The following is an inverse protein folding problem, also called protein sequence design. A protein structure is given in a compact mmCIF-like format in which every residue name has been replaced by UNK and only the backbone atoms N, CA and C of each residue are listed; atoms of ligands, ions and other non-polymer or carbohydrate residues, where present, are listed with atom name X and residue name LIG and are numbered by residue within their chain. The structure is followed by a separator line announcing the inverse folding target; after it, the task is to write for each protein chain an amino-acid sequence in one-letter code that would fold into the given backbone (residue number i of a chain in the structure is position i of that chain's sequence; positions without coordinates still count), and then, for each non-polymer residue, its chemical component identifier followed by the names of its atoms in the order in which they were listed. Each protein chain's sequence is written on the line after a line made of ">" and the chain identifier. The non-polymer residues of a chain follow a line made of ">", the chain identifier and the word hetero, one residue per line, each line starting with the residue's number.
data_IF_869019183795
#
_entry.id   IF_869019183795
#
_cell.length_a   1.000
_cell.length_b   1.000
_cell.length_c   1.000
_cell.angle_alpha   90.00
_cell.angle_beta   90.00
_cell.angle_gamma   90.00
#
_symmetry.space_group_name_H-M   'P 1'
#
loop_
_entity.id
_entity.type
_entity.pdbx_description
1 polymer ?
#
# COMPACT_ATOMS: atom_id res chain seq x y z
N UNK A 1 9.93 -20.35 -42.65
CA UNK A 1 11.35 -19.60 -42.58
C UNK A 1 11.91 -20.56 -41.45
N UNK A 2 13.28 -20.42 -41.43
CA UNK A 2 13.93 -20.55 -40.41
C UNK A 2 13.81 -20.09 -38.92
N UNK A 3 13.61 -20.67 -37.87
CA UNK A 3 14.02 -19.99 -36.59
C UNK A 3 15.25 -20.32 -36.03
N UNK A 4 15.64 -18.94 -35.59
CA UNK A 4 17.01 -19.05 -35.55
C UNK A 4 16.85 -18.05 -33.80
N UNK A 5 17.63 -19.03 -32.83
CA UNK A 5 17.47 -18.93 -31.33
C UNK A 5 18.83 -17.98 -31.16
N UNK A 6 18.84 -17.23 -30.50
CA UNK A 6 20.16 -16.11 -30.07
C UNK A 6 19.87 -16.13 -28.53
N UNK A 7 20.85 -16.06 -27.97
CA UNK A 7 21.29 -15.75 -26.50
C UNK A 7 21.22 -14.22 -25.77
N UNK A 8 20.78 -13.85 -24.40
CA UNK A 8 20.81 -13.02 -23.84
C UNK A 8 22.28 -12.46 -22.97
N UNK A 9 22.80 -11.88 -23.73
CA UNK A 9 23.37 -11.47 -23.20
C UNK A 9 24.59 -10.11 -23.82
N UNK A 10 23.63 -8.71 -22.62
CA UNK A 10 25.15 -8.04 -22.47
C UNK A 10 24.31 -6.68 -21.49
N UNK A 11 25.09 -6.62 -20.60
CA UNK A 11 24.94 -5.86 -19.30
C UNK A 11 24.85 -4.51 -19.66
N UNK A 12 23.65 -3.71 -19.04
CA UNK A 12 23.48 -2.25 -19.13
C UNK A 12 23.00 -1.61 -17.72
N UNK A 13 23.64 -0.86 -16.75
CA UNK A 13 23.46 -0.11 -15.88
C UNK A 13 22.16 0.53 -15.98
N UNK A 14 21.33 0.15 -14.69
CA UNK A 14 20.28 1.33 -14.90
C UNK A 14 20.43 2.91 -14.50
N UNK A 15 20.02 3.73 -15.26
CA UNK A 15 19.78 5.60 -15.21
C UNK A 15 18.13 5.03 -14.48
N UNK A 16 18.81 6.39 -13.01
CA UNK A 16 18.62 6.93 -12.14
C UNK A 16 16.37 7.54 -12.79
N UNK A 17 15.25 6.68 -12.35
CA UNK A 17 13.70 6.87 -12.87
C UNK A 17 13.77 7.96 -11.62
N UNK A 18 12.93 9.64 -11.86
CA UNK A 18 12.38 10.09 -10.91
C UNK A 18 11.54 9.63 -9.81
N UNK A 19 11.89 9.90 -8.61
CA UNK A 19 11.35 9.43 -7.39
C UNK A 19 9.82 10.08 -7.04
N UNK A 20 8.44 9.72 -7.55
CA UNK A 20 6.97 10.05 -7.07
C UNK A 20 7.14 9.59 -5.67
N UNK A 21 7.31 10.38 -4.77
CA UNK A 21 6.92 10.52 -3.28
C UNK A 21 5.29 10.73 -3.49
N UNK A 22 4.53 9.83 -3.24
CA UNK A 22 3.30 9.98 -3.15
C UNK A 22 3.44 10.46 -1.24
N UNK A 23 3.27 11.25 -0.40
CA UNK A 23 2.91 11.73 0.59
C UNK A 23 1.47 11.01 0.81
N UNK A 24 1.15 10.36 1.52
CA UNK A 24 -0.13 10.23 2.27
C UNK A 24 -0.51 10.52 3.54
N UNK A 25 -0.31 11.56 3.49
CA UNK A 25 -1.56 12.75 5.28
C UNK A 25 -2.46 12.11 4.99
N UNK A 26 -2.28 11.11 6.36
CA UNK A 26 -3.36 10.33 7.26
C UNK A 26 -4.15 11.82 8.49
N UNK A 27 -4.96 12.33 7.11
CA UNK A 27 -6.01 12.85 7.78
C UNK A 27 -7.00 12.32 9.19
N UNK A 28 -6.40 13.01 10.40
CA UNK A 28 -7.50 12.88 11.02
C UNK A 28 -8.64 13.62 11.30
N UNK A 29 -9.83 12.76 11.19
CA UNK A 29 -11.01 13.27 11.26
C UNK A 29 -11.49 13.14 13.03
N UNK A 30 -11.59 14.70 13.03
CA UNK A 30 -12.05 14.77 14.51
C UNK A 30 -13.55 14.50 14.75
N UNK A 31 -13.77 13.84 15.97
CA UNK A 31 -14.71 13.73 16.43
C UNK A 31 -16.02 14.44 16.22
N UNK A 32 -16.83 13.49 16.40
CA UNK A 32 -17.92 13.32 16.44
C UNK A 32 -17.85 12.09 17.44
N UNK A 33 -19.10 11.74 18.61
CA UNK A 33 -19.19 10.83 19.47
C UNK A 33 -19.86 9.80 19.08
N UNK A 34 -18.83 8.97 18.76
CA UNK A 34 -18.95 7.40 18.08
C UNK A 34 -18.35 6.91 17.18
N UNK A 35 -16.92 8.28 16.55
CA UNK A 35 -15.81 7.86 15.95
C UNK A 35 -14.66 7.45 16.55
N UNK A 36 -14.24 6.37 16.52
CA UNK A 36 -12.96 5.73 16.94
C UNK A 36 -11.48 7.12 16.33
N UNK A 37 -10.81 7.38 17.34
CA UNK A 37 -9.60 8.21 15.93
C UNK A 37 -8.83 7.08 15.67
N UNK A 38 -8.04 7.20 14.78
CA UNK A 38 -6.88 6.42 14.97
C UNK A 38 -6.98 5.07 13.82
N UNK A 39 -8.44 5.09 12.91
CA UNK A 39 -8.00 3.58 12.02
C UNK A 39 -8.91 4.77 10.56
N UNK A 40 -8.61 3.79 9.69
CA UNK A 40 -8.33 3.87 8.40
C UNK A 40 -9.49 2.80 7.69
N UNK A 41 -10.70 3.52 7.37
CA UNK A 41 -12.22 2.71 6.73
C UNK A 41 -11.80 2.22 5.48
N UNK A 42 -11.77 0.75 5.51
CA UNK A 42 -11.92 0.12 4.45
C UNK A 42 -12.89 -0.04 3.12
N UNK A 43 -14.09 0.51 3.56
CA UNK A 43 -14.98 0.57 2.98
C UNK A 43 -14.97 2.57 2.52
N UNK A 44 -15.08 2.70 0.96
CA UNK A 44 -15.25 4.07 0.69
C UNK A 44 -16.56 4.56 0.96
N UNK A 45 -17.43 3.76 1.01
CA UNK A 45 -18.76 4.25 1.21
C UNK A 45 -18.65 5.90 2.07
N UNK A 46 -18.00 6.68 3.35
CA UNK A 46 -18.46 7.05 4.09
C UNK A 46 -17.09 7.79 4.08
N UNK A 47 -16.00 8.12 2.96
CA UNK A 47 -14.78 8.94 2.66
C UNK A 47 -15.95 10.19 2.67
N UNK A 48 -15.86 11.52 3.31
CA UNK A 48 -16.29 13.12 3.27
C UNK A 48 -17.55 12.86 3.36
N UNK A 49 -18.16 11.96 4.43
CA UNK A 49 -19.65 12.08 4.89
C UNK A 49 -19.83 12.46 6.04
N UNK A 50 -20.45 13.96 6.57
CA UNK A 50 -20.88 14.27 7.92
C UNK A 50 -21.61 13.44 8.69
N UNK A 51 -21.22 12.98 9.54
CA UNK A 51 -22.29 12.33 10.77
C UNK A 51 -23.47 13.38 11.16
N UNK A 52 -25.04 13.00 10.88
CA UNK A 52 -25.75 13.75 11.90
C UNK A 52 -26.64 14.11 10.84
N UNK A 53 -26.83 13.68 9.64
CA UNK A 53 -27.69 13.72 8.52
C UNK A 53 -28.84 12.79 8.18
N UNK A 54 -29.96 12.52 9.50
CA UNK A 54 -31.04 12.05 9.24
C UNK A 54 -31.78 12.08 10.13
N UNK A 55 -32.35 13.18 10.11
CA UNK A 55 -33.85 13.71 10.84
C UNK A 55 -35.28 12.65 10.10
N UNK A 56 -35.42 11.35 9.74
CA UNK A 56 -36.62 10.55 9.20
C UNK A 56 -37.33 11.41 8.33
N UNK A 57 -36.54 11.87 7.14
CA UNK A 57 -37.74 12.59 5.86
C UNK A 57 -36.60 13.70 5.53
N UNK A 58 -36.72 13.91 4.29
CA UNK A 58 -35.62 15.04 3.64
C UNK A 58 -34.49 14.86 3.65
N UNK A 59 -34.03 14.51 2.17
CA UNK A 59 -32.58 15.15 2.07
C UNK A 59 -32.22 16.54 2.40
N UNK A 60 -31.45 16.91 3.41
CA UNK A 60 -31.71 18.56 3.85
C UNK A 60 -30.56 18.96 2.26
N UNK A 61 -31.24 19.83 1.44
CA UNK A 61 -30.81 20.49 0.48
C UNK A 61 -29.61 21.57 1.25
N UNK A 62 -28.62 20.77 1.59
CA UNK A 62 -27.54 22.16 2.67
C UNK A 62 -26.27 21.24 2.13
N UNK A 63 -26.12 20.29 0.99
CA UNK A 63 -25.45 19.51 -0.12
C UNK A 63 -24.40 18.91 1.13
N UNK A 64 -25.33 18.57 2.23
CA UNK A 64 -24.55 17.17 2.76
C UNK A 64 -24.90 15.90 2.41
N UNK A 65 -23.83 15.12 2.43
CA UNK A 65 -23.82 13.86 1.91
C UNK A 65 -24.11 12.81 3.41
N UNK A 66 -25.38 12.10 3.19
CA UNK A 66 -25.28 11.45 4.79
C UNK A 66 -24.76 9.83 4.80
N UNK A 67 -24.54 9.22 5.71
CA UNK A 67 -23.47 8.29 5.83
C UNK A 67 -24.26 7.40 5.55
N UNK A 68 -23.57 6.23 4.50
CA UNK A 68 -24.12 5.03 4.09
C UNK A 68 -24.15 3.92 5.84
N UNK A 69 -25.41 3.57 5.78
CA UNK A 69 -25.01 2.57 6.55
C UNK A 69 -25.62 0.76 5.90
N UNK A 70 -24.41 0.00 6.42
CA UNK A 70 -24.35 -1.30 5.43
C UNK A 70 -25.93 -2.46 5.32
N UNK A 71 -26.62 -2.16 6.40
CA UNK A 71 -28.20 -2.56 6.66
C UNK A 71 -29.12 -1.65 6.72
N UNK A 72 -29.68 -1.81 6.25
CA UNK A 72 -31.08 -1.35 5.89
C UNK A 72 -32.62 -2.02 6.55
N UNK A 73 -33.30 -2.41 7.40
CA UNK A 73 -34.56 -3.35 7.64
C UNK A 73 -35.13 -2.99 6.76
N UNK A 74 -35.50 -4.05 6.14
CA UNK A 74 -36.88 -3.78 4.87
C UNK A 74 -37.62 -4.98 4.78
N UNK A 75 -38.69 -4.92 5.75
CA UNK A 75 -40.13 -5.82 6.03
C UNK A 75 -39.01 -6.92 7.58
N UNK A 76 -40.08 -6.23 8.47
CA UNK A 76 -39.79 -7.12 9.68
C UNK A 76 -40.58 -8.44 9.66
N UNK A 77 -39.89 -9.49 8.99
CA UNK A 77 -39.93 -10.97 9.38
C UNK A 77 -39.67 -11.38 10.95
N UNK A 78 -39.21 -11.07 11.78
CA UNK A 78 -38.40 -11.57 13.54
C UNK A 78 -37.03 -12.55 12.70
N UNK A 79 -36.50 -11.94 12.01
CA UNK A 79 -34.85 -13.19 11.46
C UNK A 79 -34.00 -11.87 11.64
N UNK A 80 -33.56 -11.25 13.19
CA UNK A 80 -32.37 -10.25 13.31
C UNK A 80 -31.07 -11.58 12.62
N UNK A 81 -30.14 -10.64 11.78
CA UNK A 81 -29.10 -11.11 12.17
C UNK A 81 -28.05 -11.22 13.28
N UNK A 82 -27.91 -12.31 13.58
CA UNK A 82 -26.83 -12.07 15.24
C UNK A 82 -25.61 -11.79 14.88
N UNK A 83 -25.05 -11.24 13.86
CA UNK A 83 -23.57 -10.77 13.49
C UNK A 83 -23.87 -8.83 13.83
N UNK A 84 -25.29 -8.91 13.47
CA UNK A 84 -24.93 -7.36 14.10
C UNK A 84 -24.59 -7.07 15.53
N UNK A 85 -25.05 -7.99 16.27
CA UNK A 85 -24.45 -7.57 17.88
C UNK A 85 -23.47 -8.32 18.07
N UNK A 86 -22.39 -8.26 17.53
CA UNK A 86 -21.07 -8.69 17.33
C UNK A 86 -20.07 -7.64 18.51
N UNK A 87 -20.19 -8.44 19.62
CA UNK A 87 -19.24 -7.62 20.77
C UNK A 87 -17.86 -6.59 20.18
N UNK A 88 -18.46 -5.24 20.71
CA UNK A 88 -17.77 -4.66 22.07
C UNK A 88 -18.18 -3.35 22.02
N UNK A 89 -18.81 -3.26 23.00
CA UNK A 89 -19.12 -1.76 23.78
C UNK A 89 -18.99 -0.68 23.19
N UNK A 90 -19.88 -0.73 22.55
CA UNK A 90 -21.06 0.60 21.59
C UNK A 90 -21.79 0.42 23.26
N UNK A 91 -21.98 1.71 23.90
CA UNK A 91 -22.43 1.60 24.96
C UNK A 91 -24.03 1.84 24.60
N UNK A 92 -24.90 0.67 25.52
CA UNK A 92 -26.28 0.54 25.30
C UNK A 92 -26.39 -0.85 25.45
N UNK A 93 -26.49 -2.08 24.31
CA UNK A 93 -26.62 -3.09 24.43
C UNK A 93 -26.08 -4.45 24.46
N UNK A 94 -26.55 -4.74 25.45
CA UNK A 94 -25.95 -5.66 25.73
C UNK A 94 -26.79 -7.27 25.41
N UNK A 95 -26.12 -8.40 25.12
CA UNK A 95 -26.95 -9.63 24.23
C UNK A 95 -28.44 -10.00 24.48
N UNK A 96 -28.79 -9.95 25.78
CA UNK A 96 -30.40 -10.02 26.16
C UNK A 96 -31.62 -9.19 24.83
N UNK A 97 -31.11 -8.57 24.45
CA UNK A 97 -32.63 -8.10 23.32
C UNK A 97 -32.54 -8.51 22.24
N UNK A 98 -32.60 -9.65 22.06
CA UNK A 98 -32.62 -10.69 20.66
C UNK A 98 -34.41 -10.43 20.14
N UNK A 99 -35.32 -10.54 21.32
CA UNK A 99 -36.86 -10.79 20.47
C UNK A 99 -37.49 -9.05 20.16
N UNK A 100 -37.25 -8.35 20.82
CA UNK A 100 -38.08 -6.92 20.15
C UNK A 100 -37.20 -5.92 19.82
N UNK A 101 -36.43 -5.96 18.70
CA UNK A 101 -35.46 -4.83 18.63
C UNK A 101 -35.39 -3.86 17.76
N UNK A 102 -36.16 -4.35 16.45
CA UNK A 102 -36.38 -3.41 15.45
C UNK A 102 -37.69 -3.28 14.86
N UNK A 103 -38.61 -2.17 14.41
CA UNK A 103 -39.68 -1.49 13.43
C UNK A 103 -39.01 -1.56 12.14
N UNK A 104 -40.19 -1.78 11.53
CA UNK A 104 -40.29 -1.22 10.03
C UNK A 104 -39.87 0.31 9.65
N UNK A 105 -38.94 -0.02 9.14
CA UNK A 105 -37.85 1.77 8.76
C UNK A 105 -36.88 2.26 9.94
N UNK A 106 -36.36 1.11 10.68
CA UNK A 106 -35.17 1.57 11.38
C UNK A 106 -33.86 1.21 11.26
N UNK A 107 -33.08 2.34 10.97
CA UNK A 107 -31.77 2.31 10.42
C UNK A 107 -30.72 1.27 11.35
N UNK A 108 -30.56 0.54 10.91
CA UNK A 108 -29.37 -0.55 11.86
C UNK A 108 -28.19 0.73 11.88
N UNK A 109 -27.97 0.96 12.92
CA UNK A 109 -26.15 1.40 12.74
C UNK A 109 -25.46 0.59 13.39
N UNK A 110 -24.69 0.19 12.67
CA UNK A 110 -23.30 -0.72 13.10
C UNK A 110 -22.11 -0.31 12.56
N UNK A 111 -20.55 -0.49 13.62
CA UNK A 111 -19.22 -0.63 13.36
C UNK A 111 -18.90 -1.05 12.00
N UNK A 112 -18.38 -0.28 10.90
CA UNK A 112 -17.92 -0.99 9.67
C UNK A 112 -17.06 -1.52 9.78
N UNK A 113 -16.94 -2.72 9.42
CA UNK A 113 -16.60 -4.37 10.39
C UNK A 113 -14.98 -4.36 9.99
N UNK A 114 -14.80 -3.50 8.81
CA UNK A 114 -12.99 -3.45 8.21
C UNK A 114 -12.63 -1.98 8.61
N UNK A 115 -12.02 -1.68 9.29
CA UNK A 115 -11.14 -1.07 9.39
C UNK A 115 -9.71 -1.27 9.40
N UNK A 116 -8.80 -0.33 9.19
CA UNK A 116 -7.61 -0.70 9.36
C UNK A 116 -6.76 -0.05 10.11
N UNK A 117 -5.96 -0.25 11.52
CA UNK A 117 -5.42 0.50 12.70
C UNK A 117 -4.12 -0.17 12.66
N UNK A 118 -2.90 0.80 13.46
CA UNK A 118 -2.03 0.54 13.75
C UNK A 118 -2.34 0.20 15.06
N UNK A 119 -1.78 -0.76 16.04
CA UNK A 119 -2.17 -1.29 17.29
C UNK A 119 -1.05 -1.55 17.93
N UNK A 120 -0.96 -1.07 19.46
CA UNK A 120 0.07 -1.32 20.28
C UNK A 120 -0.40 -2.93 20.90
N UNK A 121 0.50 -3.44 21.94
CA UNK A 121 0.63 -4.42 22.84
C UNK A 121 1.69 -3.83 23.79
N UNK A 122 1.39 -4.12 24.86
CA UNK A 122 2.63 -3.83 25.76
C UNK A 122 2.60 -5.44 26.15
N UNK A 123 3.86 -5.77 26.06
CA UNK A 123 4.07 -7.65 26.78
C UNK A 123 4.79 -7.07 28.14
N UNK A 124 3.90 -7.50 28.93
CA UNK A 124 5.03 -7.08 30.06
C UNK A 124 5.77 -8.97 30.78
N UNK A 125 4.98 -9.92 30.35
CA UNK A 125 5.20 -10.96 30.44
C UNK A 125 5.67 -12.28 29.15
N UNK A 126 6.90 -11.85 28.50
CA UNK A 126 6.76 -12.30 27.13
C UNK A 126 7.27 -13.83 27.07
N UNK A 127 7.82 -14.65 28.11
CA UNK A 127 7.87 -16.02 28.50
C UNK A 127 7.67 -16.54 29.90
N UNK A 128 6.63 -16.52 30.74
CA UNK A 128 6.20 -17.32 31.24
C UNK A 128 5.62 -18.22 31.54
N UNK A 129 5.39 -19.39 32.33
CA UNK A 129 5.68 -20.57 32.34
C UNK A 129 4.24 -21.48 32.72
N UNK A 130 3.01 -21.23 32.64
CA UNK A 130 1.57 -21.23 32.56
C UNK A 130 0.91 -21.54 31.46
N UNK A 131 0.02 -21.94 31.85
CA UNK A 131 -1.04 -23.10 30.88
C UNK A 131 -1.15 -21.84 29.75
N UNK A 132 -1.10 -22.41 27.60
CA UNK A 132 -1.52 -21.66 26.92
C UNK A 132 -2.64 -21.65 26.79
N UNK A 133 -3.71 -22.69 27.38
CA UNK A 133 -5.37 -22.82 27.29
C UNK A 133 -5.97 -22.31 28.55
N UNK A 134 -5.52 -21.97 29.40
CA UNK A 134 -6.39 -20.57 30.69
C UNK A 134 -7.19 -19.79 29.93
N UNK A 135 -7.99 -19.65 30.35
CA UNK A 135 -8.96 -17.92 29.94
C UNK A 135 -10.03 -17.21 30.90
N UNK A 136 -9.51 -16.63 31.39
CA UNK A 136 -8.01 -15.60 31.15
C UNK A 136 -6.91 -16.45 31.35
N UNK A 137 -6.18 -15.89 30.19
CA UNK A 137 -4.45 -16.38 30.35
C UNK A 137 -4.21 -16.05 32.35
N UNK A 138 -4.13 -17.04 32.96
CA UNK A 138 -3.90 -17.03 34.32
C UNK A 138 -1.78 -16.57 34.14
N UNK A 139 -1.46 -15.89 35.48
CA UNK A 139 0.06 -15.11 35.36
C UNK A 139 1.08 -16.36 34.75
N UNK A 140 1.55 -16.44 33.91
CA UNK A 140 1.96 -18.08 33.89
C UNK A 140 1.76 -17.96 32.03
N UNK A 141 0.48 -17.95 31.30
CA UNK A 141 0.71 -17.92 29.43
C UNK A 141 2.18 -17.36 29.06
N UNK A 142 2.73 -17.79 28.02
CA UNK A 142 3.55 -17.20 26.99
C UNK A 142 2.70 -16.54 26.66
N UNK A 143 3.37 -15.21 26.14
CA UNK A 143 2.32 -14.10 25.25
C UNK A 143 2.83 -15.18 23.64
N UNK A 144 1.59 -15.47 22.96
CA UNK A 144 1.39 -15.96 22.12
C UNK A 144 2.07 -15.04 20.41
N UNK A 145 1.73 -13.93 20.72
CA UNK A 145 1.99 -12.93 19.23
C UNK A 145 4.24 -12.62 19.95
N UNK A 146 4.37 -12.43 21.04
CA UNK A 146 5.88 -12.46 20.97
C UNK A 146 6.24 -13.76 20.66
N UNK A 147 6.18 -15.10 20.92
CA UNK A 147 6.41 -16.19 20.89
C UNK A 147 6.67 -16.67 19.48
N UNK A 148 5.78 -16.40 18.85
CA UNK A 148 5.03 -16.45 17.05
C UNK A 148 6.74 -15.54 16.69
N UNK A 149 6.63 -14.54 17.03
CA UNK A 149 7.91 -13.66 16.52
C UNK A 149 9.37 -13.97 16.73
N UNK A 150 9.96 -14.95 17.79
CA UNK A 150 11.17 -15.64 18.22
C UNK A 150 11.63 -15.91 16.88
N UNK A 151 11.19 -16.67 16.07
CA UNK A 151 12.09 -17.04 14.82
C UNK A 151 12.31 -15.95 14.15
N UNK A 152 11.35 -15.13 13.82
CA UNK A 152 11.89 -13.72 12.59
C UNK A 152 12.47 -12.97 13.52
N UNK A 153 13.13 -12.74 15.01
CA UNK A 153 13.53 -12.18 15.54
C UNK A 153 15.26 -12.36 15.13
N UNK A 154 15.32 -13.96 15.51
CA UNK A 154 16.25 -14.88 14.85
C UNK A 154 16.56 -14.27 13.58
N UNK A 155 15.86 -14.85 12.60
CA UNK A 155 16.13 -14.16 11.18
C UNK A 155 16.77 -12.80 11.28
N UNK A 156 16.21 -11.40 11.98
CA UNK A 156 16.57 -10.63 11.86
C UNK A 156 18.12 -10.39 12.36
N UNK A 157 18.55 -11.46 13.17
CA UNK A 157 19.99 -11.05 14.05
C UNK A 157 20.87 -10.95 13.21
N UNK A 158 20.55 -11.59 12.03
CA UNK A 158 22.02 -10.64 11.07
C UNK A 158 22.44 -9.87 10.92
N UNK A 159 21.15 -8.67 10.98
CA UNK A 159 21.14 -7.37 10.47
C UNK A 159 21.97 -6.71 11.83
N UNK A 160 20.96 -6.84 12.96
CA UNK A 160 21.54 -6.02 14.63
C UNK A 160 21.52 -7.50 15.49
N UNK A 161 22.73 -7.27 16.14
CA UNK A 161 22.63 -8.17 17.84
C UNK A 161 21.19 -7.55 19.00
N UNK A 162 20.90 -6.77 17.93
CA UNK A 162 19.45 -5.41 19.10
C UNK A 162 18.23 -6.82 18.96
N UNK A 163 18.10 -7.48 17.44
CA UNK A 163 17.17 -8.27 17.14
C UNK A 163 17.50 -9.38 18.24
N UNK A 164 18.41 -10.18 18.05
CA UNK A 164 18.52 -11.56 18.91
C UNK A 164 17.62 -11.55 19.85
N UNK A 165 17.00 -12.40 20.01
CA UNK A 165 16.03 -12.95 21.76
C UNK A 165 17.01 -13.02 23.19
N UNK A 166 18.26 -13.35 22.49
CA UNK A 166 19.19 -13.30 24.24
C UNK A 166 20.22 -13.14 23.44
N UNK A 167 20.70 -11.96 23.76
CA UNK A 167 21.94 -11.57 23.48
C UNK A 167 23.07 -11.09 25.13
N UNK A 168 23.92 -10.31 24.67
CA UNK A 168 24.50 -9.58 25.82
C UNK A 168 24.02 -7.98 26.16
N UNK A 169 23.07 -7.86 25.28
CA UNK A 169 22.25 -6.81 25.68
C UNK A 169 21.20 -6.55 26.01
N UNK A 170 20.38 -7.57 25.94
CA UNK A 170 19.06 -7.52 26.20
C UNK A 170 18.82 -9.08 25.98
N UNK A 171 18.06 -9.85 27.28
CA UNK A 171 17.22 -10.84 27.07
C UNK A 171 15.55 -10.57 26.97
N UNK A 172 15.27 -10.98 25.81
CA UNK A 172 13.64 -10.55 25.59
C UNK A 172 12.47 -11.70 26.12
N UNK A 173 13.19 -12.87 26.12
CA UNK A 173 12.08 -13.59 26.40
C UNK A 173 11.83 -13.00 28.16
N UNK A 174 12.56 -12.31 28.69
CA UNK A 174 12.33 -12.04 30.19
C UNK A 174 12.08 -10.27 30.14
N UNK A 175 11.98 -9.70 29.87
CA UNK A 175 11.84 -8.42 29.30
C UNK A 175 10.97 -7.83 29.00
N UNK A 176 10.44 -6.85 29.71
CA UNK A 176 9.29 -5.95 28.99
C UNK A 176 9.27 -4.93 28.21
N UNK A 177 8.24 -5.34 26.89
CA UNK A 177 8.70 -4.71 25.70
C UNK A 177 7.23 -4.31 25.38
N UNK A 178 7.48 -3.45 23.86
CA UNK A 178 5.61 -2.93 23.71
C UNK A 178 6.18 -3.65 22.23
N UNK A 179 5.23 -4.12 21.11
CA UNK A 179 5.49 -4.49 20.00
C UNK A 179 4.17 -3.50 19.50
N UNK A 180 4.40 -2.87 18.46
CA UNK A 180 3.51 -2.39 17.29
C UNK A 180 3.54 -2.66 15.96
N UNK A 181 1.88 -2.83 15.61
CA UNK A 181 1.60 -3.62 14.45
C UNK A 181 1.66 -2.17 13.21
N UNK A 182 2.21 -2.14 12.11
CA UNK A 182 1.81 -1.49 11.32
C UNK A 182 1.35 -2.37 10.25
N UNK A 183 -0.02 -2.37 9.97
CA UNK A 183 -0.56 -3.26 8.27
C UNK A 183 -0.17 -2.76 7.12
N UNK A 184 -0.24 -3.66 6.79
CA UNK A 184 0.73 -3.88 4.85
C UNK A 184 -0.16 -2.50 3.88
N UNK A 185 -1.57 -2.15 4.48
CA UNK A 185 -1.91 -1.63 3.60
C UNK A 185 -1.23 0.78 3.80
N UNK A 186 -0.51 0.42 5.01
CA UNK A 186 0.21 1.50 5.38
C UNK A 186 1.75 1.62 4.36
N UNK A 187 2.39 0.43 3.97
CA UNK A 187 3.60 0.86 3.40
C UNK A 187 3.57 -0.28 1.93
N UNK A 188 2.55 -0.96 1.85
CA UNK A 188 2.50 -1.69 0.39
C UNK A 188 3.51 -3.14 0.61
N UNK A 189 4.65 -3.03 -0.17
CA UNK A 189 5.88 -4.25 0.20
C UNK A 189 6.44 -4.51 1.15
N UNK A 190 7.37 -2.95 1.73
CA UNK A 190 7.99 -3.19 2.60
C UNK A 190 7.70 -1.39 3.16
N UNK A 191 8.11 -1.43 4.34
CA UNK A 191 8.89 0.21 4.94
C UNK A 191 10.11 0.34 4.21
N UNK A 192 10.60 1.42 3.81
CA UNK A 192 11.81 2.02 3.31
C UNK A 192 13.08 2.31 4.92
N UNK A 193 13.85 1.10 4.99
CA UNK A 193 14.93 1.83 5.24
C UNK A 193 15.39 2.86 5.50
N UNK A 194 15.60 3.42 6.76
CA UNK A 194 15.89 4.90 7.18
C UNK A 194 15.02 6.33 7.23
N UNK A 195 13.87 5.58 7.07
CA UNK A 195 12.55 6.87 6.85
C UNK A 195 11.48 6.60 8.09
N UNK A 196 11.88 5.55 9.08
CA UNK A 196 11.43 5.41 10.03
C UNK A 196 11.54 6.10 10.83
N UNK A 197 10.83 7.11 11.96
CA UNK A 197 10.91 7.98 13.02
C UNK A 197 9.53 7.92 14.46
N UNK A 198 9.78 7.80 15.28
CA UNK A 198 8.63 7.68 16.41
C UNK A 198 9.47 9.03 17.13
N UNK A 199 8.57 10.04 17.37
CA UNK A 199 7.99 10.97 18.20
C UNK A 199 7.44 11.04 19.46
N UNK A 200 7.83 11.16 20.40
CA UNK A 200 6.81 11.58 21.33
C UNK A 200 6.75 12.98 22.12
N UNK A 201 5.45 13.41 21.90
CA UNK A 201 4.78 14.74 22.74
C UNK A 201 4.21 14.82 23.50
N UNK A 202 4.96 15.42 24.68
CA UNK A 202 4.25 15.65 25.86
C UNK A 202 3.52 17.23 26.06
N UNK A 203 2.43 17.33 26.39
CA UNK A 203 1.84 19.00 26.65
C UNK A 203 1.77 19.81 25.23
N UNK A 204 2.10 19.20 23.84
CA UNK A 204 2.72 19.72 22.95
C UNK A 204 4.08 19.87 22.49
N UNK A 205 4.64 19.69 23.31
CA UNK A 205 6.16 19.51 23.21
C UNK A 205 6.84 18.57 22.86
N UNK A 206 8.16 18.78 21.89
CA UNK A 206 8.45 16.96 21.40
C UNK A 206 9.91 16.75 22.66
N UNK A 207 9.08 15.34 23.23
CA UNK A 207 10.22 15.37 24.65
C UNK A 207 11.14 14.12 23.92
N UNK A 208 11.11 13.51 22.89
CA UNK A 208 11.76 12.44 22.10
C UNK A 208 11.14 11.76 21.05
N UNK A 209 12.51 11.49 20.54
CA UNK A 209 12.33 10.45 19.25
C UNK A 209 13.50 9.69 18.78
N UNK A 210 13.17 8.47 18.40
CA UNK A 210 13.77 7.45 18.19
C UNK A 210 13.48 7.41 16.68
N UNK A 211 15.07 7.40 16.08
CA UNK A 211 15.06 7.39 14.24
C UNK A 211 15.80 6.01 13.99
N UNK A 212 15.77 5.58 13.18
CA UNK A 212 16.19 4.60 12.11
C UNK A 212 17.55 5.04 11.17
N UNK A 213 18.22 5.55 11.75
CA UNK A 213 19.68 6.23 11.35
C UNK A 213 20.72 5.28 10.33
N UNK A 214 20.43 3.88 11.04
CA UNK A 214 21.53 3.26 10.43
C UNK A 214 20.97 2.15 9.69
N UNK A 215 19.58 2.13 9.37
CA UNK A 215 18.92 1.27 7.79
C UNK A 215 18.94 -0.16 8.33
N UNK A 216 19.25 -0.85 9.49
CA UNK A 216 19.30 -2.07 9.89
C UNK A 216 18.80 -2.89 10.61
N UNK A 217 17.58 -1.57 10.57
CA UNK A 217 16.13 -2.00 11.93
C UNK A 217 16.36 -1.52 13.00
N UNK A 218 17.46 -0.62 13.31
CA UNK A 218 17.86 -0.44 14.81
C UNK A 218 17.25 0.98 14.78
N UNK A 219 16.16 1.25 15.89
CA UNK A 219 15.36 2.48 16.53
C UNK A 219 16.52 3.66 17.54
N UNK A 220 17.15 3.99 16.89
CA UNK A 220 17.84 4.94 18.16
C UNK A 220 17.79 6.22 18.34
N UNK A 221 17.82 6.59 19.78
CA UNK A 221 17.09 7.73 20.71
C UNK A 221 18.26 8.82 19.39
N UNK A 222 17.68 9.81 19.29
CA UNK A 222 18.12 10.77 18.58
C UNK A 222 18.06 12.15 19.57
N UNK A 223 16.80 12.51 20.31
CA UNK A 223 16.33 13.96 21.12
C UNK A 223 15.87 12.87 22.30
N UNK A 224 15.60 13.95 23.55
CA UNK A 224 15.03 13.49 24.53
C UNK A 224 16.16 13.67 25.59
N UNK A 225 16.43 13.33 26.86
CA UNK A 225 17.65 12.79 28.17
C UNK A 225 19.03 12.52 27.17
N UNK A 226 19.78 13.52 27.28
CA UNK A 226 21.14 13.50 26.09
C UNK A 226 21.75 12.07 26.80
N UNK A 227 21.66 11.60 28.28
CA UNK A 227 22.55 10.46 28.61
C UNK A 227 21.87 9.14 27.50
N UNK A 228 20.97 8.96 26.95
CA UNK A 228 20.48 8.17 26.35
C UNK A 228 20.58 8.37 24.55
N UNK A 229 20.76 9.17 24.14
CA UNK A 229 21.10 9.40 22.74
C UNK A 229 22.42 8.43 22.66
N UNK A 230 22.17 8.00 21.11
CA UNK A 230 22.86 6.91 20.66
C UNK A 230 22.29 5.38 21.22
N UNK A 231 21.41 5.09 22.01
CA UNK A 231 20.89 3.71 22.28
C UNK A 231 20.09 3.67 21.64
N UNK A 232 20.00 2.30 21.36
CA UNK A 232 18.48 1.29 20.90
C UNK A 232 17.48 1.47 21.41
N UNK A 233 16.52 2.00 21.17
CA UNK A 233 15.25 2.07 22.22
C UNK A 233 14.33 0.86 21.37
N UNK A 234 14.41 0.47 20.19
CA UNK A 234 13.87 -0.67 19.95
C UNK A 234 14.53 -1.18 18.72
N UNK A 235 13.38 -2.06 17.89
CA UNK A 235 13.62 -2.50 16.41
C UNK A 235 12.69 -2.76 15.37
N UNK A 236 12.74 -2.22 14.20
CA UNK A 236 12.07 -2.56 12.91
C UNK A 236 11.95 -3.74 11.91
N UNK A 237 11.30 -4.59 12.16
CA UNK A 237 11.39 -5.54 10.94
C UNK A 237 10.26 -4.94 9.51
N UNK A 238 11.04 -4.39 8.65
CA UNK A 238 10.36 -3.22 7.64
C UNK A 238 9.59 -4.39 6.85
N UNK A 239 9.62 -5.70 6.54
CA UNK A 239 9.05 -6.30 5.41
C UNK A 239 7.58 -6.60 6.37
N UNK A 240 7.68 -7.00 7.65
CA UNK A 240 6.29 -7.49 8.21
C UNK A 240 5.53 -5.91 9.09
N UNK A 241 6.08 -4.89 8.94
CA UNK A 241 5.85 -4.31 9.52
C UNK A 241 5.44 -3.72 10.99
N UNK A 242 6.38 -4.63 11.96
CA UNK A 242 6.32 -4.90 13.23
C UNK A 242 7.29 -3.84 14.11
N UNK A 243 6.89 -2.84 14.75
CA UNK A 243 8.11 -2.65 15.76
C UNK A 243 7.97 -2.94 17.31
N UNK A 244 9.14 -3.49 17.69
CA UNK A 244 9.30 -4.00 18.54
C UNK A 244 10.26 -3.02 20.07
N UNK A 245 9.24 -2.14 20.78
CA UNK A 245 10.08 -1.54 21.92
C UNK A 245 10.82 -1.55 23.02
N UNK A 246 12.10 -1.79 23.08
CA UNK A 246 12.58 -2.31 24.51
C UNK A 246 13.05 -0.78 25.41
N UNK A 247 13.25 0.13 25.18
CA UNK A 247 13.94 0.99 25.41
C UNK A 247 12.75 1.16 26.77
N UNK A 248 13.74 0.94 28.20
CA UNK A 248 12.78 1.15 29.60
C UNK A 248 13.51 1.90 29.90
N UNK A 249 14.38 3.06 29.64
CA UNK A 249 14.79 4.34 30.48
C UNK A 249 13.96 5.62 29.98
N UNK A 250 13.72 6.76 31.12
CA UNK A 250 13.10 7.46 31.23
C UNK A 250 13.27 8.35 29.77
N UNK A 251 12.40 8.45 29.58
CA UNK A 251 12.94 9.65 27.76
C UNK A 251 12.73 10.98 28.16
N UNK A 252 12.68 11.61 29.17
CA UNK A 252 13.31 12.97 29.92
C UNK A 252 14.03 12.91 31.32
N UNK A 253 14.53 13.90 31.83
CA UNK A 253 15.70 13.10 33.84
C UNK A 253 14.33 14.04 33.94
N UNK A 254 13.61 14.73 33.86
CA UNK A 254 12.21 15.65 35.34
C UNK A 254 10.79 15.13 33.98
N UNK A 255 10.10 14.24 33.83
CA UNK A 255 8.97 13.98 33.20
C UNK A 255 7.64 13.78 34.57
N UNK A 256 6.37 14.44 34.49
CA UNK A 256 5.71 14.01 35.33
C UNK A 256 5.17 12.30 35.18
N UNK A 257 4.86 11.19 35.97
CA UNK A 257 3.78 10.32 35.75
C UNK A 257 2.40 10.72 35.20
N UNK A 258 2.20 9.47 34.15
CA UNK A 258 0.98 9.50 33.61
C UNK A 258 0.27 8.51 33.28
N UNK A 259 -0.47 8.32 33.04
CA UNK A 259 -1.28 6.74 33.19
C UNK A 259 -1.20 6.01 31.50
N UNK A 260 -0.26 5.32 31.49
CA UNK A 260 0.74 4.74 30.14
C UNK A 260 0.41 3.16 30.11
N UNK A 261 -0.68 2.51 31.29
CA UNK A 261 -1.06 1.31 31.37
C UNK A 261 -2.24 1.17 31.73
N UNK A 262 -3.28 0.21 31.19
CA UNK A 262 -4.78 0.04 32.33
C UNK A 262 -4.29 -0.86 33.11
N UNK A 263 -4.70 0.15 34.17
CA UNK A 263 -5.37 -0.81 35.62
C UNK A 263 -6.52 -0.56 35.94
N UNK A 264 -7.50 -1.62 36.42
CA UNK A 264 -8.78 -1.20 36.18
C UNK A 264 -9.01 -1.15 37.60
N UNK A 265 -8.15 -1.73 38.90
CA UNK A 265 -7.68 -2.20 40.14
C UNK A 265 -7.23 -0.88 41.11
N UNK A 266 -6.05 -0.29 40.19
CA UNK A 266 -5.85 0.71 41.11
C UNK A 266 -5.18 1.74 39.78
N UNK A 267 -5.79 3.12 39.46
CA UNK A 267 -5.59 4.02 38.91
C UNK A 267 -4.89 4.81 39.09
N UNK A 268 -3.77 4.72 40.01
CA UNK A 268 -2.61 5.74 40.39
C UNK A 268 -1.01 4.22 40.54
N UNK A 269 -1.73 3.16 40.52
CA UNK A 269 -0.70 1.78 40.01
C UNK A 269 -0.53 2.07 38.46
N UNK A 270 -1.56 2.95 37.45
CA UNK A 270 -1.54 3.05 36.10
C UNK A 270 -0.33 4.49 35.66
N UNK A 271 -0.13 5.02 36.63
CA UNK A 271 1.06 6.16 36.30
C UNK A 271 2.08 5.55 36.20
N UNK A 272 2.93 5.77 35.39
CA UNK A 272 4.16 5.60 34.77
C UNK A 272 5.02 6.89 33.81
N UNK A 273 6.37 6.88 34.60
CA UNK A 273 7.05 7.90 33.50
C UNK A 273 7.00 7.75 32.00
N UNK A 274 7.34 8.51 30.84
CA UNK A 274 7.55 8.29 29.70
C UNK A 274 8.62 7.73 29.33
N UNK A 275 8.44 6.59 28.91
CA UNK A 275 9.90 5.39 28.25
C UNK A 275 9.32 4.99 27.18
N UNK A 276 10.16 4.47 26.11
CA UNK A 276 10.21 4.08 24.50
C UNK A 276 8.86 2.87 25.01
N UNK A 277 8.92 1.88 25.63
CA UNK A 277 8.36 1.13 25.84
C UNK A 277 6.46 1.25 25.93
N UNK A 278 6.50 2.40 26.41
CA UNK A 278 4.81 3.02 26.21
C UNK A 278 4.77 3.63 25.36
N UNK A 279 5.21 3.91 24.19
CA UNK A 279 5.56 4.97 22.90
C UNK A 279 4.06 4.05 22.29
N UNK A 280 2.92 5.31 22.38
CA UNK A 280 1.72 4.80 21.45
C UNK A 280 0.36 4.45 22.75
N UNK A 281 0.56 4.57 24.03
CA UNK A 281 -0.36 4.38 24.83
C UNK A 281 -1.79 4.56 24.24
N UNK A 282 -2.67 4.07 24.53
CA UNK A 282 -4.32 4.12 23.54
C UNK A 282 -4.32 3.75 22.07
N UNK A 283 -3.30 2.90 21.49
CA UNK A 283 -3.07 2.48 20.11
C UNK A 283 -4.11 1.45 20.50
N UNK A 284 -5.33 1.41 20.76
CA UNK A 284 -6.11 0.32 20.43
C UNK A 284 -5.34 -0.89 21.72
N UNK A 285 -4.91 -0.72 22.88
CA UNK A 285 -4.34 -1.74 23.36
C UNK A 285 -5.31 -1.54 25.03
N UNK A 286 -6.47 -0.68 24.79
CA UNK A 286 -7.31 -0.96 25.80
C UNK A 286 -6.85 0.05 26.83
N UNK A 287 -5.72 1.46 26.86
CA UNK A 287 -5.67 1.99 27.40
C UNK A 287 -6.39 3.60 27.67
N UNK A 288 -7.54 3.65 28.22
CA UNK A 288 -8.85 4.83 27.33
C UNK A 288 -8.32 5.72 28.27
N UNK A 289 -8.90 7.08 28.11
CA UNK A 289 -8.63 8.82 29.10
C UNK A 289 -9.30 8.26 30.13
N UNK A 290 -10.69 7.63 30.25
CA UNK A 290 -11.44 7.13 31.50
C UNK A 290 -10.61 6.37 32.93
N UNK A 291 -9.60 5.99 32.13
CA UNK A 291 -8.47 5.25 33.21
C UNK A 291 -7.80 5.61 34.26
N UNK A 292 -8.52 6.93 34.27
CA UNK A 292 -7.43 8.33 35.35
C UNK A 292 -8.85 8.87 35.54
N UNK A 293 -8.40 9.26 37.27
CA UNK A 293 -9.40 10.08 37.31
C UNK A 293 -9.79 12.01 36.82
N UNK A 294 -10.60 12.77 37.15
CA UNK A 294 -11.17 13.82 36.63
C UNK A 294 -9.84 14.70 37.74
N UNK A 295 -8.84 14.45 37.61
CA UNK A 295 -8.21 15.31 38.23
C UNK A 295 -6.90 16.15 36.92
N UNK A 296 -6.80 17.49 37.44
CA UNK A 296 -5.60 18.16 36.61
C UNK A 296 -5.39 17.82 35.13
N UNK A 297 -5.80 18.09 33.77
CA UNK A 297 -5.02 17.98 32.71
C UNK A 297 -3.76 17.89 31.71
N UNK A 298 -2.81 17.52 33.30
CA UNK A 298 -1.37 17.35 33.34
C UNK A 298 -1.12 16.02 33.28
N UNK A 299 -2.01 15.10 33.82
CA UNK A 299 -1.42 14.04 33.91
C UNK A 299 -2.19 12.62 33.58
N UNK A 300 -2.83 13.01 32.58
CA UNK A 300 -3.92 12.20 31.87
C UNK A 300 -3.34 11.97 30.52
N UNK A 301 -3.54 10.20 30.15
CA UNK A 301 -3.23 10.07 28.72
C UNK A 301 -3.12 11.23 27.64
N UNK A 302 -4.81 12.07 27.83
CA UNK A 302 -4.82 13.35 27.13
C UNK A 302 -3.31 14.68 26.84
N UNK A 303 -2.42 14.41 27.68
CA UNK A 303 -1.35 15.02 27.53
C UNK A 303 -0.33 14.57 26.97
N UNK A 304 -0.46 13.01 26.48
CA UNK A 304 0.84 12.42 25.59
C UNK A 304 -0.03 12.30 24.02
N UNK A 305 0.77 12.62 23.15
CA UNK A 305 0.85 12.46 22.21
C UNK A 305 2.03 12.17 20.99
N UNK A 306 1.40 10.99 20.35
CA UNK A 306 2.47 10.21 19.44
C UNK A 306 2.60 10.75 18.49
N UNK A 307 3.65 10.04 17.36
CA UNK A 307 4.05 9.95 15.75
C UNK A 307 4.68 9.27 15.50
N UNK A 308 4.37 8.51 14.60
CA UNK A 308 5.11 7.59 13.54
C UNK A 308 5.30 8.03 12.09
N UNK A 309 6.26 8.43 11.48
CA UNK A 309 6.65 8.65 10.18
C UNK A 309 7.47 7.70 10.02
N UNK A 310 6.91 7.16 8.22
CA UNK A 310 7.59 6.27 7.71
C UNK A 310 7.33 6.37 5.89
N UNK A 311 8.53 6.01 5.32
CA UNK A 311 8.01 5.72 3.62
C UNK A 311 7.72 4.65 3.15
N UNK A 312 6.41 4.62 2.71
CA UNK A 312 6.41 2.75 2.38
C UNK A 312 6.95 2.52 0.98
N UNK A 313 7.39 1.44 0.36
CA UNK A 313 8.20 0.88 -0.60
C UNK A 313 6.80 -0.37 -1.61
N UNK A 314 6.31 0.18 -2.43
CA UNK A 314 6.24 -0.84 -3.34
C UNK A 314 6.45 -0.99 -3.85
N UNK A 315 6.95 -2.54 -4.46
CA UNK A 315 7.36 -2.92 -5.67
C UNK A 315 6.38 -3.64 -6.50
N UNK A 316 6.50 -2.86 -8.16
CA UNK A 316 5.58 -3.32 -8.91
C UNK A 316 6.17 -4.48 -10.20
N UNK A 317 5.90 -5.48 -10.27
CA UNK A 317 6.53 -6.56 -11.34
C UNK A 317 6.22 -5.86 -12.73
N UNK A 318 7.33 -5.89 -12.99
CA UNK A 318 7.33 -5.14 -14.53
C UNK A 318 8.23 -5.80 -15.30
N UNK A 319 7.40 -6.72 -16.80
CA UNK A 319 7.76 -7.48 -17.46
C UNK A 319 8.46 -6.39 -18.91
N UNK A 320 9.50 -6.21 -18.92
CA UNK A 320 10.09 -5.32 -20.42
C UNK A 320 10.78 -6.55 -21.54
N UNK A 321 9.62 -6.03 -22.58
CA UNK A 321 9.92 -6.61 -23.84
C UNK A 321 10.50 -5.54 -24.93
N UNK A 322 11.81 -6.45 -26.12
CA UNK A 322 12.14 -5.55 -26.88
C UNK A 322 11.40 -6.59 -28.40
N UNK A 323 10.80 -5.70 -29.39
CA UNK A 323 10.45 -5.99 -30.45
C UNK A 323 10.94 -5.25 -31.74
N UNK A 324 11.99 -6.28 -32.22
CA UNK A 324 12.80 -5.69 -32.90
C UNK A 324 12.38 -5.66 -34.37
N UNK A 325 12.22 -4.11 -35.21
CA UNK A 325 11.78 -4.39 -36.78
C UNK A 325 13.62 -4.13 -37.39
N UNK A 326 14.26 -4.96 -37.57
CA UNK A 326 15.53 -4.79 -38.54
C UNK A 326 15.59 -4.62 -39.68
N UNK A 327 16.92 -3.80 -40.80
CA UNK A 327 16.57 -3.67 -41.94
C UNK A 327 16.52 -4.71 -42.82
N UNK A 328 15.54 -4.48 -43.40
CA UNK A 328 15.23 -6.00 -44.63
C UNK A 328 13.73 -6.89 -44.19
N UNK A 329 13.60 -6.52 -42.69
CA UNK A 329 12.42 -6.97 -41.87
C UNK A 329 11.29 -5.97 -41.72
N UNK A 330 10.22 -6.84 -41.55
CA UNK A 330 8.64 -6.12 -42.00
C UNK A 330 8.81 -4.89 -43.12
N UNK A 331 8.83 -5.23 -44.12
CA UNK A 331 8.94 -4.21 -45.12
C UNK A 331 7.86 -4.60 -46.41
N UNK A 332 6.85 -5.07 -45.88
CA UNK A 332 5.85 -5.69 -46.69
C UNK A 332 4.44 -5.59 -45.97
N UNK A 333 2.88 -4.53 -46.64
CA UNK A 333 2.11 -5.32 -45.89
C UNK A 333 1.30 -6.23 -47.18
N UNK A 334 0.51 -6.82 -46.59
CA UNK A 334 -0.52 -7.74 -47.36
C UNK A 334 -2.03 -7.29 -47.57
N UNK A 335 -2.02 -5.85 -47.58
CA UNK A 335 -2.99 -4.99 -47.87
C UNK A 335 -3.24 -3.92 -49.15
N UNK A 336 -4.26 -5.41 -50.05
CA UNK A 336 -3.94 -4.49 -51.33
C UNK A 336 -3.93 -3.48 -51.95
N UNK A 337 -4.14 -2.71 -51.13
CA UNK A 337 -4.69 -0.97 -51.32
C UNK A 337 -3.25 -0.59 -51.51
N UNK A 338 -2.18 -0.66 -52.26
CA UNK A 338 -0.31 -0.88 -52.91
C UNK A 338 -0.67 -0.76 -54.16
N UNK A 339 -1.70 -0.96 -54.64
CA UNK A 339 -1.57 -1.10 -56.26
C UNK A 339 -1.97 0.40 -56.33
N UNK A 340 -1.88 1.18 -57.81
CA UNK A 340 -2.11 2.20 -57.95
C UNK A 340 -3.78 2.19 -58.39
N UNK A 341 -4.59 3.21 -58.55
CA UNK A 341 -5.76 2.85 -59.05
C UNK A 341 -5.89 3.21 -60.50
N UNK A 342 -6.99 2.59 -61.21
CA UNK A 342 -7.23 2.51 -62.51
C UNK A 342 -6.00 1.83 -63.71
N UNK A 343 -5.02 0.88 -62.97
CA UNK A 343 -4.74 0.25 -64.36
C UNK A 343 -5.45 -0.78 -64.26
N UNK A 344 -4.65 -0.86 -66.01
CA UNK A 344 -5.57 -2.45 -66.39
C UNK A 344 -5.70 -3.50 -65.90
N UNK A 345 -6.95 -4.45 -65.56
CA UNK A 345 -6.97 -5.48 -64.44
C UNK A 345 -6.72 -6.46 -65.54
N UNK A 346 -6.02 -7.52 -65.32
CA UNK A 346 -5.95 -8.40 -65.96
C UNK A 346 -7.49 -9.35 -66.65
N UNK A 347 -7.88 -9.39 -67.62
CA UNK A 347 -9.03 -10.10 -68.35
C UNK A 347 -9.09 -11.72 -68.65
N UNK A 348 -8.12 -12.01 -68.31
CA UNK A 348 -7.76 -13.78 -68.43
C UNK A 348 -7.27 -14.26 -67.52
N UNK A 349 -7.63 -15.63 -66.87
CA UNK A 349 -7.14 -16.52 -66.28
C UNK A 349 -7.19 -18.02 -66.52
N UNK A 350 -6.56 -18.43 -67.32
CA UNK A 350 -6.51 -20.04 -67.76
C UNK A 350 -6.10 -21.21 -66.94
N UNK A 351 -6.32 -22.38 -66.85
CA UNK A 351 -6.14 -23.65 -66.05
C UNK A 351 -4.69 -23.95 -65.98
N UNK A 352 -3.86 -23.36 -67.74
CA UNK A 352 -2.77 -23.77 -68.04
C UNK A 352 -1.81 -22.80 -68.32
N UNK A 353 -1.64 -21.48 -68.00
CA UNK A 353 -0.89 -20.07 -68.03
C UNK A 353 -1.10 -19.31 -66.81
N UNK A 354 -0.09 -19.03 -66.10
CA UNK A 354 -0.11 -17.83 -65.12
C UNK A 354 0.37 -16.41 -65.92
N UNK A 355 -0.16 -15.50 -65.73
CA UNK A 355 0.53 -14.56 -66.45
C UNK A 355 0.52 -13.22 -65.30
N UNK A 356 1.18 -13.17 -65.19
CA UNK A 356 1.18 -11.47 -64.12
C UNK A 356 0.90 -10.23 -65.09
N UNK A 357 0.53 -9.54 -64.69
CA UNK A 357 1.08 -8.24 -65.24
C UNK A 357 2.03 -7.58 -65.23
N UNK A 358 3.04 -7.36 -66.09
CA UNK A 358 4.08 -6.92 -65.97
C UNK A 358 4.81 -5.63 -65.44
N UNK A 359 3.56 -5.10 -66.18
CA UNK A 359 3.57 -3.40 -66.11
C UNK A 359 2.74 -2.72 -64.65
N UNK A 360 1.94 -3.30 -63.96
CA UNK A 360 1.81 -3.25 -62.48
C UNK A 360 2.45 -2.48 -62.08
N UNK A 361 2.08 -1.32 -61.33
CA UNK A 361 2.58 -0.01 -60.90
C UNK A 361 2.43 -0.08 -59.15
N UNK A 362 3.08 -0.22 -58.43
CA UNK A 362 2.73 0.04 -56.76
C UNK A 362 2.55 1.12 -56.50
N UNK A 363 1.63 1.95 -55.67
CA UNK A 363 1.34 3.11 -55.60
C UNK A 363 2.68 3.69 -54.37
N UNK A 364 3.47 4.79 -54.81
CA UNK A 364 4.40 5.36 -54.11
C UNK A 364 3.64 5.96 -53.13
N UNK A 365 4.27 6.01 -51.65
CA UNK A 365 3.70 7.00 -50.82
C UNK A 365 4.68 7.81 -50.20
N UNK A 366 6.01 7.54 -50.81
CA UNK A 366 7.04 8.73 -50.39
C UNK A 366 6.87 9.78 -51.41
N UNK A 367 6.94 11.28 -50.56
CA UNK A 367 6.48 12.37 -51.38
C UNK A 367 8.15 12.97 -51.54
N UNK A 368 8.51 13.05 -52.62
CA UNK A 368 9.75 14.23 -52.60
C UNK A 368 9.75 15.81 -51.56
N UNK A 369 11.02 15.98 -51.18
CA UNK A 369 10.82 17.58 -50.36
C UNK A 369 10.80 19.03 -51.22
N UNK A 370 11.19 18.32 -52.64
CA UNK A 370 11.59 19.60 -53.84
C UNK A 370 10.15 19.44 -54.33
N UNK A 371 8.84 19.85 -53.42
CA UNK A 371 7.81 19.65 -54.26
C UNK A 371 6.51 20.50 -53.63
N UNK A 372 6.89 22.00 -53.40
CA UNK A 372 6.48 23.02 -52.71
C UNK A 372 5.98 24.20 -53.45
N UNK A 373 5.64 24.43 -54.03
CA UNK A 373 4.88 25.78 -54.91
C UNK A 373 3.62 25.63 -56.52
N UNK A 374 3.65 26.45 -56.81
CA UNK A 374 2.75 26.18 -58.22
C UNK A 374 3.31 26.09 -59.02
N UNK A 375 4.18 25.30 -59.22
CA UNK A 375 4.59 24.19 -60.21
C UNK A 375 5.53 23.01 -59.51
N UNK A 376 4.28 22.56 -59.99
CA UNK A 376 4.34 20.76 -59.66
C UNK A 376 4.06 19.85 -60.28
N UNK A 377 5.32 19.84 -60.80
CA UNK A 377 5.45 19.07 -62.39
C UNK A 377 6.97 18.33 -62.19
N UNK A 378 7.01 17.08 -61.69
CA UNK A 378 7.54 16.23 -62.17
C UNK A 378 8.51 15.50 -61.06
N UNK A 379 8.66 16.25 -60.02
CA UNK A 379 9.80 15.21 -58.79
C UNK A 379 9.01 14.36 -58.13
N UNK A 380 8.35 12.68 -58.92
CA UNK A 380 8.40 11.63 -57.65
C UNK A 380 9.40 11.13 -57.55
N UNK A 381 9.95 11.00 -56.42
CA UNK A 381 10.76 10.00 -56.17
C UNK A 381 10.94 9.11 -56.26
N UNK A 382 12.07 8.17 -56.55
CA UNK A 382 12.03 6.75 -56.83
C UNK A 382 11.12 5.88 -55.65
N UNK A 383 10.42 4.99 -56.14
CA UNK A 383 9.76 3.92 -55.83
C UNK A 383 10.90 3.20 -54.44
N UNK A 384 10.33 3.26 -53.39
CA UNK A 384 11.06 2.62 -51.79
C UNK A 384 9.86 1.43 -51.08
N UNK A 385 10.36 0.49 -51.04
CA UNK A 385 9.62 -0.36 -49.82
C UNK A 385 9.84 0.28 -48.73
N UNK A 386 8.47 1.15 -48.10
CA UNK A 386 8.53 1.16 -46.96
C UNK A 386 6.72 0.67 -45.91
N UNK A 387 7.13 0.68 -44.66
CA UNK A 387 5.29 0.64 -44.27
C UNK A 387 5.32 1.28 -42.96
N UNK A 388 4.03 1.43 -42.80
CA UNK A 388 3.69 1.84 -41.14
C UNK A 388 3.48 0.77 -40.31
N UNK A 389 4.27 1.02 -39.18
CA UNK A 389 3.73 -0.27 -37.99
C UNK A 389 2.68 0.87 -36.86
N UNK A 390 1.53 -0.17 -37.17
CA UNK A 390 0.65 0.56 -36.13
C UNK A 390 0.07 -0.46 -34.86
N UNK A 391 0.69 -1.43 -35.19
CA UNK A 391 0.19 -2.39 -33.89
C UNK A 391 1.74 -3.65 -33.64
N UNK A 392 1.89 -3.63 -32.54
CA UNK A 392 2.75 -4.88 -32.13
C UNK A 392 2.01 -5.97 -31.59
N UNK A 393 2.27 -7.41 -32.11
CA UNK A 393 1.31 -8.52 -31.34
C UNK A 393 2.25 -9.18 -30.24
N UNK A 394 2.19 -9.55 -29.19
CA UNK A 394 3.19 -10.26 -28.65
C UNK A 394 1.97 -11.89 -28.48
N UNK A 395 3.06 -13.16 -28.82
CA UNK A 395 2.34 -14.62 -29.16
C UNK A 395 3.69 -15.31 -27.91
N UNK A 396 2.80 -16.20 -27.51
CA UNK A 396 3.39 -17.12 -26.30
C UNK A 396 4.07 -18.54 -27.63
N UNK A 397 4.85 -19.21 -27.17
CA UNK A 397 5.99 -20.47 -27.21
C UNK A 397 4.76 -21.14 -28.57
N UNK A 398 3.59 -21.24 -28.45
CA UNK A 398 2.70 -22.23 -29.04
C UNK A 398 2.15 -20.61 -30.55
N UNK A 399 2.76 -19.91 -30.83
CA UNK A 399 2.36 -18.63 -31.27
C UNK A 399 0.42 -18.50 -31.45
N UNK A 400 0.24 -18.55 -30.24
CA UNK A 400 -1.26 -18.03 -29.87
C UNK A 400 -0.85 -16.35 -29.08
N UNK A 401 -1.82 -15.54 -29.91
CA UNK A 401 -1.73 -14.15 -29.97
C UNK A 401 -2.16 -14.21 -28.25
N UNK A 402 -0.89 -13.03 -27.21
CA UNK A 402 -1.25 -13.39 -25.98
C UNK A 402 -1.34 -11.63 -25.43
N UNK A 403 -1.17 -10.71 -26.15
CA UNK A 403 -1.29 -9.30 -26.33
C UNK A 403 -1.17 -8.73 -27.77
N UNK A 404 -1.71 -7.41 -27.58
CA UNK A 404 -1.69 -6.50 -28.91
C UNK A 404 -1.57 -5.31 -28.52
N UNK A 405 -0.32 -4.52 -28.33
CA UNK A 405 0.19 -3.22 -28.34
C UNK A 405 0.02 -2.25 -29.68
N UNK A 406 -1.28 -1.14 -29.12
CA UNK A 406 -1.35 -0.61 -30.15
C UNK A 406 -0.57 0.92 -30.30
N UNK A 407 -0.21 1.47 -30.98
CA UNK A 407 0.47 2.49 -31.05
C UNK A 407 -0.07 3.77 -31.44
N UNK A 408 -0.11 4.88 -30.56
CA UNK A 408 -1.19 6.30 -30.65
C UNK A 408 -0.55 6.94 -32.21
N UNK A 409 0.54 6.57 -32.97
CA UNK A 409 0.69 7.08 -34.28
C UNK A 409 1.63 6.31 -34.86
N UNK A 410 1.11 5.46 -36.11
CA UNK A 410 1.57 4.14 -36.81
C UNK A 410 3.10 5.03 -37.05
N UNK A 411 4.12 4.08 -37.21
CA UNK A 411 5.75 4.78 -37.03
C UNK A 411 6.02 4.12 -38.49
N UNK A 412 6.63 5.18 -39.41
CA UNK A 412 7.25 4.88 -40.78
C UNK A 412 8.74 4.03 -40.57
N UNK A 413 8.14 2.75 -41.09
CA UNK A 413 9.59 1.79 -41.35
C UNK A 413 9.97 1.85 -42.79
N UNK A 414 11.18 2.42 -42.95
CA UNK A 414 11.79 2.07 -44.37
C UNK A 414 12.80 0.63 -44.59
N UNK A 415 13.09 0.67 -45.66
CA UNK A 415 13.88 -0.84 -45.64
C UNK A 415 15.39 -0.86 -45.28
N UNK A 416 15.61 -0.01 -44.95
CA UNK A 416 17.10 0.75 -44.73
C UNK A 416 17.07 1.00 -43.07
N UNK A 417 15.94 1.31 -42.64
CA UNK A 417 16.32 1.63 -41.35
C UNK A 417 15.90 0.40 -40.03
N UNK A 418 16.34 0.57 -39.00
CA UNK A 418 16.31 -0.43 -37.94
C UNK A 418 15.33 0.08 -36.93
N UNK A 419 14.47 -0.36 -36.16
CA UNK A 419 13.30 0.27 -35.11
C UNK A 419 13.70 -1.01 -33.98
N UNK A 420 13.34 -0.21 -32.92
CA UNK A 420 12.99 -1.24 -31.40
C UNK A 420 12.00 -0.71 -30.93
N UNK A 421 11.07 -1.22 -30.61
CA UNK A 421 9.97 -1.04 -29.73
C UNK A 421 9.81 -1.38 -28.15
N UNK A 422 9.76 -0.52 -27.48
CA UNK A 422 9.96 -1.33 -26.09
C UNK A 422 8.76 -1.28 -25.52
N UNK A 423 8.26 -2.61 -25.02
CA UNK A 423 6.67 -2.81 -24.52
C UNK A 423 7.08 -3.38 -23.14
N UNK A 424 6.38 -2.38 -22.12
CA UNK A 424 6.22 -2.74 -21.24
C UNK A 424 4.97 -3.12 -19.66
N UNK A 425 4.94 -3.70 -19.79
CA UNK A 425 3.78 -4.81 -18.78
C UNK A 425 3.81 -4.96 -17.22
N UNK A 426 3.18 -4.06 -16.90
CA UNK A 426 3.01 -4.08 -15.21
C UNK A 426 1.84 -5.20 -15.00
N UNK A 427 1.99 -5.98 -13.82
CA UNK A 427 1.24 -7.11 -13.23
C UNK A 427 0.58 -6.17 -11.79
#
# INVERSE_FOLDING_TARGET
>A
MPSQTFDTNTNSTPGSTPDTTVASQVTTLRGGTGSVTGFISLYEYNIARTSGSFDGEYIVNDGTVPMIYPYLSKDSARASFKTAVGGNTIQGMTPTFYNNEFAFGDILTAAYPQVCTITRELITLPSSSGDPDADPPTNGTYNRHYTSLKNLFNIYSVKSRHFAVTSSFANKNTQTGSLIHIPSLFYGTKIRPGTLSLKWYFTGSLIGELRDTKRNGELIQVSGNADNNGKVGGVAMYNEGFLYLTGSWKIEKECPTISLVSDAADKDAAKREPKWIYWGAGMNDGVTQNSTNNETSTENLTSASYSITFEGETKTQVMTMYAHARRGEANYSNNPTFLEYGQAEMKYTSSHVYEENPSRLMKNTVSSAYGTGAIASGYTASFQRQVYISKIGVYDKDYNLIGVATLGSPVLKKEDEDLAFKLKMDF
#
